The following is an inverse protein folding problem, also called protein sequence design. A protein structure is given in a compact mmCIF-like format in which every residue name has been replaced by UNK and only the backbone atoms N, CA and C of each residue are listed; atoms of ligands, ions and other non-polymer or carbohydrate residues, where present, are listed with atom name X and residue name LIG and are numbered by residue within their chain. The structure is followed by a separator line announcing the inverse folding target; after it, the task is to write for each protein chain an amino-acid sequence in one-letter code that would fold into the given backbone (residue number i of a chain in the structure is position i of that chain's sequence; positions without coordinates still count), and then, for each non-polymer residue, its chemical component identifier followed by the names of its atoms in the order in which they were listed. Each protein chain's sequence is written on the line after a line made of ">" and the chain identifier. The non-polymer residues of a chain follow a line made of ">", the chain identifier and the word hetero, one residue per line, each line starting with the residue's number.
data_IF_556267052154
#
_entry.id   IF_556267052154
#
_cell.length_a   1.000
_cell.length_b   1.000
_cell.length_c   1.000
_cell.angle_alpha   90.00
_cell.angle_beta   90.00
_cell.angle_gamma   90.00
#
_symmetry.space_group_name_H-M   'P 1'
#
loop_
_entity.id
_entity.type
_entity.pdbx_description
1 polymer ?
#
# COMPACT_ATOMS: atom_id res chain seq x y z
N UNK A 1 -4.60 6.20 9.62
CA UNK A 1 -3.46 5.10 9.61
C UNK A 1 -2.38 5.74 10.21
N UNK A 2 -2.18 4.30 11.47
CA UNK A 2 -1.38 4.16 12.06
C UNK A 2 0.37 3.44 11.89
N UNK A 3 0.29 3.10 10.47
CA UNK A 3 1.74 3.03 10.10
C UNK A 3 2.30 1.33 10.82
N UNK A 4 1.40 0.87 11.44
CA UNK A 4 2.01 -0.64 11.75
C UNK A 4 1.24 -1.28 10.64
N UNK A 5 2.73 -2.05 10.94
CA UNK A 5 2.44 -3.28 9.89
C UNK A 5 1.68 -4.25 10.03
N UNK A 6 0.64 -5.24 8.72
CA UNK A 6 0.44 -6.28 9.22
C UNK A 6 0.44 -7.38 8.52
N UNK A 7 1.39 -7.16 7.43
CA UNK A 7 2.05 -8.42 7.18
C UNK A 7 3.35 -7.57 6.16
N UNK A 8 4.26 -8.64 5.28
CA UNK A 8 5.34 -8.22 4.99
C UNK A 8 6.21 -9.09 4.04
N UNK A 9 6.62 -9.38 2.92
CA UNK A 9 6.86 -9.89 1.98
C UNK A 9 7.94 -9.41 0.96
N UNK A 10 9.04 -9.91 1.12
CA UNK A 10 10.48 -9.58 0.42
C UNK A 10 11.42 -9.04 1.16
N UNK A 11 12.96 -8.37 0.81
CA UNK A 11 14.26 -8.03 1.85
C UNK A 11 14.14 -6.96 2.28
N UNK A 12 13.70 -5.58 1.52
CA UNK A 12 14.00 -4.21 2.01
C UNK A 12 13.48 -3.41 0.70
N UNK A 13 12.40 -2.58 1.25
CA UNK A 13 12.71 -2.08 2.89
C UNK A 13 12.41 -2.52 4.15
N UNK A 14 12.32 -2.80 5.41
CA UNK A 14 11.35 -3.53 6.30
C UNK A 14 10.26 -3.08 6.60
N UNK A 15 9.10 -3.58 7.31
CA UNK A 15 8.19 -3.31 7.28
C UNK A 15 7.72 -2.08 8.20
N UNK A 16 8.29 -1.75 9.17
CA UNK A 16 8.58 -0.73 9.99
C UNK A 16 8.43 0.47 9.21
N UNK A 17 9.51 0.20 8.88
CA UNK A 17 10.19 1.52 7.62
C UNK A 17 9.12 1.90 6.85
N UNK A 18 8.82 0.96 5.85
CA UNK A 18 7.58 1.16 4.55
C UNK A 18 6.27 1.95 5.87
N UNK A 19 5.88 1.19 6.98
CA UNK A 19 4.57 1.57 7.66
C UNK A 19 5.05 2.88 8.01
N UNK A 20 5.86 3.25 8.85
CA UNK A 20 6.27 4.86 9.47
C UNK A 20 6.05 5.61 8.15
N UNK A 21 7.33 5.44 7.20
CA UNK A 21 7.75 6.66 6.34
C UNK A 21 6.13 6.60 5.07
N UNK A 22 5.67 5.62 4.58
CA UNK A 22 4.38 5.52 4.03
C UNK A 22 3.32 6.34 4.60
N UNK A 23 2.95 5.82 5.99
CA UNK A 23 1.88 6.59 6.75
C UNK A 23 1.83 8.22 6.26
N UNK A 24 3.33 9.01 6.44
CA UNK A 24 3.83 10.15 6.33
C UNK A 24 3.43 10.55 4.93
N UNK A 25 3.98 9.95 3.93
CA UNK A 25 3.65 10.22 2.56
C UNK A 25 2.08 9.87 2.11
N UNK A 26 1.26 9.23 2.73
CA UNK A 26 -0.25 9.36 2.18
C UNK A 26 -0.96 10.09 2.94
N UNK A 27 -0.15 11.28 4.27
CA UNK A 27 -0.78 11.98 4.67
C UNK A 27 -0.72 13.34 3.86
N UNK A 28 0.29 13.16 3.60
CA UNK A 28 1.10 14.62 2.78
C UNK A 28 -0.29 14.82 1.73
N UNK A 29 0.01 13.63 1.19
CA UNK A 29 -0.86 13.71 -0.40
C UNK A 29 -2.27 14.10 -0.26
N UNK A 30 -2.92 13.15 0.76
CA UNK A 30 -4.41 13.24 1.26
C UNK A 30 -4.24 14.92 1.82
N UNK A 31 -3.48 15.49 2.21
CA UNK A 31 -3.63 17.25 2.34
C UNK A 31 -3.44 18.33 0.97
N UNK A 32 -2.19 17.31 0.01
CA UNK A 32 -2.03 17.95 -1.05
C UNK A 32 -3.01 18.16 -1.99
N UNK A 33 -4.37 16.90 -1.98
CA UNK A 33 -5.27 16.85 -3.17
C UNK A 33 -6.68 17.79 -2.61
N UNK A 34 -6.53 18.07 -0.94
CA UNK A 34 -7.92 19.05 -0.95
C UNK A 34 -7.02 20.27 -1.09
N UNK A 35 -5.76 20.17 -0.82
CA UNK A 35 -6.00 21.90 -1.17
C UNK A 35 -5.77 21.91 -2.25
N UNK A 36 -5.45 21.21 -3.49
CA UNK A 36 -5.38 21.41 -4.91
C UNK A 36 -7.37 21.37 -5.06
N UNK A 37 -8.16 20.53 -4.51
CA UNK A 37 -9.60 20.53 -4.71
C UNK A 37 -9.63 19.44 -5.43
N UNK A 38 -8.79 17.95 -5.71
CA UNK A 38 -8.98 17.15 -5.99
C UNK A 38 -9.95 16.10 -5.21
N UNK A 39 -10.58 16.40 -4.18
CA UNK A 39 -11.34 15.54 -3.23
C UNK A 39 -10.74 14.73 -2.19
N UNK A 40 -11.44 13.99 -1.85
CA UNK A 40 -11.42 13.69 0.01
C UNK A 40 -11.05 12.01 -0.17
N UNK A 41 -11.17 11.26 -1.49
CA UNK A 41 -10.45 9.91 -1.33
C UNK A 41 -8.83 9.92 -0.86
N UNK A 42 -8.90 8.31 -0.36
CA UNK A 42 -7.38 8.13 -0.19
C UNK A 42 -6.85 7.62 -1.60
N UNK A 43 -5.57 8.99 -1.98
CA UNK A 43 -5.26 8.73 -3.09
C UNK A 43 -4.43 7.52 -3.36
N UNK A 44 -4.21 6.52 -4.57
CA UNK A 44 -3.54 5.66 -4.65
C UNK A 44 -2.34 6.02 -5.57
N UNK A 45 -1.05 5.97 -4.94
CA UNK A 45 0.38 6.57 -5.68
C UNK A 45 1.37 5.97 -6.39
N UNK A 46 1.65 6.07 -7.60
CA UNK A 46 2.76 4.99 -7.87
C UNK A 46 3.74 6.08 -8.26
N UNK A 47 5.01 6.25 -7.62
CA UNK A 47 6.48 7.20 -7.96
C UNK A 47 7.74 6.19 -8.19
N UNK A 48 8.02 6.64 -9.63
CA UNK A 48 9.35 6.31 -10.09
C UNK A 48 10.41 7.23 -9.48
N UNK A 49 11.65 6.39 -8.79
CA UNK A 49 12.62 6.98 -7.99
C UNK A 49 13.81 6.89 -9.32
N UNK A 50 15.21 6.55 -8.83
CA UNK A 50 16.10 6.57 -9.62
C UNK A 50 16.18 4.92 -10.13
N UNK A 51 16.43 4.12 -9.11
CA UNK A 51 16.53 3.08 -9.18
C UNK A 51 15.45 2.06 -8.24
N UNK A 52 14.00 2.53 -8.00
CA UNK A 52 13.28 1.74 -7.60
C UNK A 52 12.02 2.68 -8.22
N UNK A 53 10.58 1.32 -8.20
CA UNK A 53 9.22 1.89 -8.21
C UNK A 53 8.81 1.99 -6.49
N UNK A 54 8.29 2.84 -6.30
CA UNK A 54 6.70 2.30 -5.05
C UNK A 54 6.22 2.93 -5.22
N UNK A 55 5.17 2.12 -5.18
CA UNK A 55 3.20 2.21 -4.86
C UNK A 55 2.86 2.10 -3.41
N UNK A 56 1.79 3.31 -3.22
CA UNK A 56 1.44 2.97 -2.03
C UNK A 56 -0.35 3.09 -2.13
N UNK A 57 -0.68 2.07 -1.95
CA UNK A 57 -2.27 2.03 -2.48
C UNK A 57 -3.27 1.05 -0.99
N UNK A 58 -4.50 2.37 -0.71
CA UNK A 58 -5.19 1.62 0.16
C UNK A 58 -6.16 0.35 -0.19
N UNK A 59 -6.21 -0.43 0.55
CA UNK A 59 -6.81 -1.70 0.04
C UNK A 59 -8.76 -1.24 0.43
N UNK A 60 -9.16 -1.76 -0.89
CA UNK A 60 -10.29 -1.36 -0.53
C UNK A 60 -11.37 -2.28 0.25
N UNK A 61 -10.88 -3.57 0.30
CA UNK A 61 -11.13 -4.84 1.17
C UNK A 61 -10.97 -4.23 2.54
N UNK A 62 -10.28 -3.41 3.32
CA UNK A 62 -9.21 -3.43 4.80
C UNK A 62 -9.59 -1.43 4.80
N UNK A 63 -10.74 -0.77 5.36
CA UNK A 63 -10.66 0.25 5.25
C UNK A 63 -9.39 0.41 6.65
N UNK A 64 -8.78 1.18 6.24
CA UNK A 64 -7.29 1.78 6.85
C UNK A 64 -6.48 1.07 6.99
N UNK A 65 -6.26 -0.06 6.20
CA UNK A 65 -5.29 -0.64 5.62
C UNK A 65 -4.41 -0.22 4.12
N UNK A 66 -3.21 -0.14 4.01
CA UNK A 66 -3.10 0.04 3.36
C UNK A 66 -1.79 -1.21 2.40
N UNK A 67 -1.62 -1.26 0.99
CA UNK A 67 0.04 -1.54 0.65
C UNK A 67 1.00 -1.13 0.31
N UNK A 68 1.86 -1.52 0.74
CA UNK A 68 3.25 -0.54 0.57
C UNK A 68 3.96 -1.94 -0.45
N UNK A 69 4.67 -1.44 -2.10
CA UNK A 69 5.49 -2.11 -2.79
C UNK A 69 6.53 -1.32 -2.87
N UNK A 70 7.38 -1.56 -2.72
CA UNK A 70 8.83 -1.33 -3.27
C UNK A 70 9.47 -2.40 -4.65
N UNK A 71 9.78 -1.97 -5.40
CA UNK A 71 10.35 -2.66 -6.86
C UNK A 71 11.45 -2.36 -7.47
N UNK A 72 12.48 -2.96 -8.11
CA UNK A 72 13.60 -2.88 -8.61
C UNK A 72 13.14 -2.15 -10.02
N UNK A 73 13.53 -1.25 -10.31
CA UNK A 73 13.19 -1.05 -11.53
C UNK A 73 13.77 -1.42 -13.18
N UNK A 74 15.00 -2.19 -12.53
CA UNK A 74 15.48 -2.84 -13.42
C UNK A 74 15.15 -3.94 -14.17
N UNK A 75 14.16 -4.58 -12.84
CA UNK A 75 13.59 -5.97 -13.01
C UNK A 75 11.55 -5.82 -13.25
N UNK A 76 11.62 -4.72 -13.41
CA UNK A 76 9.83 -4.57 -13.19
C UNK A 76 9.25 -3.54 -14.36
N UNK A 77 8.69 -4.06 -14.74
CA UNK A 77 7.86 -2.48 -15.60
C UNK A 77 6.62 -2.39 -14.50
N UNK A 78 6.62 -0.87 -14.22
CA UNK A 78 5.75 -0.05 -13.41
C UNK A 78 4.26 -0.51 -13.58
N UNK A 79 3.55 -0.36 -15.28
CA UNK A 79 2.70 -0.04 -15.44
C UNK A 79 1.80 -1.73 -15.17
N UNK A 80 2.64 -2.74 -15.88
CA UNK A 80 2.02 -4.21 -15.28
C UNK A 80 2.22 -4.30 -14.19
N UNK A 81 2.96 -4.18 -13.07
CA UNK A 81 2.59 -4.17 -11.44
C UNK A 81 1.49 -3.40 -10.80
N UNK A 82 1.38 -2.34 -11.69
CA UNK A 82 -0.37 -1.82 -11.33
C UNK A 82 -1.02 -2.42 -12.03
N UNK A 83 -1.08 -3.36 -12.95
CA UNK A 83 -1.97 -4.02 -13.76
C UNK A 83 -2.70 -5.11 -12.41
N UNK A 84 -1.21 -5.61 -12.29
CA UNK A 84 -1.52 -7.48 -11.58
C UNK A 84 -1.93 -7.42 -10.34
N UNK A 85 -1.65 -5.82 -9.37
CA UNK A 85 -1.73 -5.47 -8.38
C UNK A 85 -3.22 -5.24 -8.13
N UNK A 86 -4.11 -4.56 -9.40
CA UNK A 86 -5.25 -4.58 -9.25
C UNK A 86 -6.09 -5.70 -9.46
N UNK A 87 -5.58 -7.16 -10.14
CA UNK A 87 -6.09 -7.92 -9.96
C UNK A 87 -6.01 -9.07 -8.84
N UNK A 88 -5.18 -8.80 -7.96
CA UNK A 88 -4.50 -9.15 -6.69
C UNK A 88 -5.50 -8.63 -6.15
N UNK A 89 -6.10 -7.07 -6.23
CA UNK A 89 -7.34 -6.76 -5.07
C UNK A 89 -8.60 -7.91 -5.11
N UNK A 90 -8.87 -8.05 -6.07
CA UNK A 90 -10.07 -9.60 -5.57
C UNK A 90 -9.93 -10.48 -5.06
N UNK A 91 -8.64 -10.87 -4.67
CA UNK A 91 -7.71 -12.23 -4.38
C UNK A 91 -8.08 -11.45 -2.87
N UNK A 92 -7.28 -10.31 -2.71
CA UNK A 92 -7.28 -9.51 -1.28
C UNK A 92 -8.87 -9.38 -0.75
N UNK A 93 -9.78 -8.90 -1.21
CA UNK A 93 -11.10 -9.39 -1.07
C UNK A 93 -11.92 -10.36 -0.52
N UNK A 94 -10.95 -11.51 -0.88
CA UNK A 94 -11.78 -12.94 -0.50
C UNK A 94 -10.89 -13.34 0.63
N UNK A 95 -10.01 -13.24 0.62
CA UNK A 95 -8.74 -13.05 2.09
C UNK A 95 -9.81 -12.44 3.42
N UNK A 96 -9.82 -11.29 3.04
CA UNK A 96 -10.47 -10.34 4.00
C UNK A 96 -11.57 -10.86 4.69
N UNK A 97 -12.30 -11.48 3.50
CA UNK A 97 -13.72 -12.24 3.86
C UNK A 97 -13.55 -13.31 4.80
N UNK A 98 -12.91 -13.66 5.02
CA UNK A 98 -12.01 -15.04 6.42
C UNK A 98 -12.24 -14.60 7.58
N UNK A 99 -13.30 -15.10 8.18
CA UNK A 99 -13.03 -13.98 9.64
C UNK A 99 -11.75 -14.46 10.48
N UNK A 100 -10.98 -14.03 11.33
CA UNK A 100 -10.52 -13.60 12.08
C UNK A 100 -10.58 -14.75 13.77
N UNK A 101 -10.34 -16.13 13.05
CA UNK A 101 -11.26 -16.92 14.25
C UNK A 101 -9.51 -17.55 14.73
N UNK A 102 -8.51 -16.96 14.42
CA UNK A 102 -7.44 -18.00 15.03
C UNK A 102 -6.13 -16.97 15.23
N UNK A 103 -6.71 -16.49 16.06
CA UNK A 103 -5.50 -15.72 17.45
C UNK A 103 -5.31 -16.57 18.81
N UNK A 104 -4.66 -17.14 19.06
CA UNK A 104 -4.61 -17.27 20.31
C UNK A 104 -4.38 -16.50 21.66
N UNK A 105 -5.26 -16.22 22.48
CA UNK A 105 -4.85 -15.36 23.41
C UNK A 105 -3.95 -15.64 24.29
N UNK A 106 -2.96 -15.20 24.54
CA UNK A 106 -2.13 -15.49 25.55
C UNK A 106 -1.68 -14.17 26.77
#
# INVERSE_FOLDING_TARGET
>A
MTGQPIGHAGARPGPDELGRHGSSVLATMMSASRALGLGAAVPDMSVTLGQHHLLLRPLPAHPGAALHVVLDKPHVSLALMVLQLRRLDDALLLAARLPNSAQPRN
#
